data_IF_951606212583
#
_entry.id   IF_951606212583
#
_cell.length_a   1.000
_cell.length_b   1.000
_cell.length_c   1.000
_cell.angle_alpha   90.00
_cell.angle_beta   90.00
_cell.angle_gamma   90.00
#
_symmetry.space_group_name_H-M   'P 1'
#
loop_
_entity.id
_entity.type
_entity.pdbx_description
1 polymer ?
#
# COMPACT_ATOMS: atom_id res chain seq x y z
N UNK A 1 -0.40 8.11 4.45
CA UNK A 1 -0.97 6.66 3.49
C UNK A 1 -2.44 7.12 3.12
N UNK A 2 -2.74 6.13 2.04
CA UNK A 2 -4.31 6.87 1.13
C UNK A 2 -4.55 5.70 0.30
N UNK A 3 -5.97 5.40 0.75
CA UNK A 3 -6.48 4.43 -0.91
C UNK A 3 -5.89 4.32 -1.56
N UNK A 4 -6.16 3.31 -2.53
CA UNK A 4 -5.70 3.45 -3.72
C UNK A 4 -6.84 3.99 -4.83
N UNK A 5 -6.75 3.93 -5.98
CA UNK A 5 -7.71 4.53 -6.76
C UNK A 5 -8.80 3.36 -7.17
N UNK A 6 -9.77 4.66 -7.16
CA UNK A 6 -11.76 3.80 -7.33
C UNK A 6 -12.13 3.32 -8.76
N UNK A 7 -12.12 2.27 -8.96
CA UNK A 7 -12.61 2.66 -10.89
C UNK A 7 -14.20 3.01 -11.20
N UNK A 8 -15.23 2.43 -10.39
CA UNK A 8 -16.64 2.38 -10.82
C UNK A 8 -16.93 2.58 -12.01
N UNK A 9 -16.85 0.88 -12.66
CA UNK A 9 -16.63 0.46 -14.12
C UNK A 9 -17.13 -0.38 -14.87
N UNK A 10 -17.83 -1.15 -13.80
CA UNK A 10 -19.32 -2.35 -14.20
C UNK A 10 -18.30 -3.02 -14.87
N UNK A 11 -17.11 -3.58 -14.99
CA UNK A 11 -16.62 -4.61 -15.52
C UNK A 11 -15.99 -4.43 -16.77
N UNK A 12 -15.80 -3.11 -16.96
CA UNK A 12 -15.29 -2.59 -18.60
C UNK A 12 -13.98 -2.03 -18.88
N UNK A 13 -13.24 -1.47 -17.74
CA UNK A 13 -12.09 -0.87 -17.62
C UNK A 13 -10.98 -1.89 -16.71
N UNK A 14 -11.64 -2.63 -16.24
CA UNK A 14 -10.61 -3.81 -15.34
C UNK A 14 -10.59 -5.12 -16.68
N UNK A 15 -9.67 -5.87 -16.70
CA UNK A 15 -9.47 -6.78 -17.64
C UNK A 15 -8.58 -8.08 -17.06
N UNK A 16 -9.18 -8.78 -17.29
CA UNK A 16 -8.17 -10.67 -17.06
C UNK A 16 -7.33 -10.61 -17.74
N UNK A 17 -6.22 -11.31 -17.59
CA UNK A 17 -5.15 -11.21 -18.48
C UNK A 17 -5.23 -12.13 -20.35
N UNK A 18 -6.55 -13.19 -20.45
CA UNK A 18 -7.05 -13.60 -21.48
C UNK A 18 -7.93 -12.11 -21.81
N UNK A 19 -8.45 -11.55 -21.39
CA UNK A 19 -9.30 -10.19 -21.56
C UNK A 19 -8.27 -8.99 -22.59
N UNK A 20 -7.47 -9.08 -22.07
CA UNK A 20 -5.70 -7.83 -22.38
C UNK A 20 -5.42 -8.58 -23.37
N UNK A 21 -5.17 -9.76 -23.90
CA UNK A 21 -4.41 -10.28 -24.77
C UNK A 21 -5.33 -10.42 -25.90
N UNK A 22 -6.58 -10.62 -25.97
CA UNK A 22 -7.30 -10.65 -27.05
C UNK A 22 -7.87 -9.24 -27.47
N UNK A 23 -7.81 -8.70 -26.58
CA UNK A 23 -7.93 -6.78 -26.75
C UNK A 23 -6.68 -6.02 -27.55
N UNK A 24 -5.74 -6.99 -27.08
CA UNK A 24 -4.35 -6.27 -28.12
C UNK A 24 -4.60 -6.89 -29.46
N UNK A 25 -4.37 -8.43 -29.22
CA UNK A 25 -4.61 -9.06 -30.54
C UNK A 25 -5.53 -8.39 -31.85
N UNK A 26 -6.86 -7.80 -31.51
CA UNK A 26 -7.75 -7.20 -31.76
C UNK A 26 -7.45 -5.71 -32.16
N UNK A 27 -6.63 -5.23 -31.33
CA UNK A 27 -6.80 -3.56 -31.02
C UNK A 27 -4.85 -2.97 -30.46
N UNK A 28 -4.25 -3.44 -31.10
CA UNK A 28 -2.38 -3.27 -31.00
C UNK A 28 -2.13 -2.09 -30.38
N UNK A 29 -2.87 -1.00 -30.96
CA UNK A 29 -2.80 0.43 -30.24
C UNK A 29 -2.95 0.81 -28.30
N UNK A 30 -3.95 -0.13 -28.26
CA UNK A 30 -4.53 -0.59 -26.87
C UNK A 30 -3.22 -0.82 -25.98
N UNK A 31 -2.52 -1.36 -25.88
CA UNK A 31 -1.40 -1.87 -25.58
C UNK A 31 -0.69 -0.91 -24.59
N UNK A 32 -0.49 0.47 -25.46
CA UNK A 32 -0.13 1.88 -24.59
C UNK A 32 -0.83 2.04 -23.74
N UNK A 33 -1.94 2.27 -23.57
CA UNK A 33 -2.90 2.42 -22.20
C UNK A 33 -3.37 1.32 -21.56
N UNK A 34 -3.04 0.21 -21.45
CA UNK A 34 -3.16 -0.62 -20.77
C UNK A 34 -2.03 -1.05 -19.66
N UNK A 35 -2.21 -0.53 -17.88
CA UNK A 35 -0.97 -0.95 -17.07
C UNK A 35 -1.31 -2.55 -15.84
N UNK A 36 -0.54 -2.85 -15.34
CA UNK A 36 -1.02 -3.53 -14.14
C UNK A 36 -1.80 -3.41 -12.73
N UNK A 37 -2.71 -3.65 -12.89
CA UNK A 37 -3.87 -3.41 -11.71
C UNK A 37 -4.14 -4.64 -10.82
N UNK A 38 -3.92 -4.04 -9.60
CA UNK A 38 -3.42 -4.56 -8.54
C UNK A 38 -4.14 -4.27 -7.06
N UNK A 39 -5.04 -5.19 -6.68
CA UNK A 39 -5.96 -5.21 -5.43
C UNK A 39 -4.83 -6.00 -3.87
N UNK A 40 -5.50 -6.08 -2.82
CA UNK A 40 -5.24 -6.94 -2.20
C UNK A 40 -4.95 -8.45 -2.36
N UNK A 41 -5.74 -9.12 -3.30
CA UNK A 41 -5.57 -10.17 -3.57
C UNK A 41 -5.06 -10.52 -4.53
N UNK A 42 -4.99 -9.98 -5.76
CA UNK A 42 -3.83 -9.89 -6.53
C UNK A 42 -2.12 -9.59 -6.31
N UNK A 43 -1.62 -8.51 -5.39
CA UNK A 43 -0.35 -8.58 -4.62
C UNK A 43 -0.22 -9.83 -3.59
N UNK A 44 -1.40 -10.04 -2.38
CA UNK A 44 -0.96 -11.31 -1.86
C UNK A 44 -0.61 -12.63 -2.48
N UNK A 45 -1.60 -12.83 -3.73
CA UNK A 45 -1.92 -14.24 -4.46
C UNK A 45 -0.48 -14.41 -5.75
N UNK A 46 -0.26 -13.26 -6.14
CA UNK A 46 0.35 -13.26 -7.43
C UNK A 46 -0.63 -13.42 -8.37
N UNK A 47 -1.51 -12.65 -8.33
CA UNK A 47 -2.42 -13.00 -9.52
C UNK A 47 -2.27 -11.35 -10.37
N UNK A 48 -2.64 -11.96 -11.96
CA UNK A 48 -2.43 -10.87 -12.04
C UNK A 48 -3.94 -10.31 -12.65
N UNK A 49 -4.34 -8.91 -13.22
CA UNK A 49 -5.40 -7.96 -13.62
C UNK A 49 -4.41 -6.91 -14.25
N UNK A 50 -5.50 -6.03 -15.25
CA UNK A 50 -4.66 -5.17 -15.92
C UNK A 50 -6.03 -4.44 -15.63
N UNK A 51 -5.43 -2.93 -16.45
CA UNK A 51 -6.78 -1.96 -16.54
C UNK A 51 -6.31 -0.86 -17.87
N UNK A 52 -7.41 -0.30 -17.88
CA UNK A 52 -7.52 0.67 -19.07
C UNK A 52 -7.09 2.03 -18.54
N UNK A 53 -5.90 2.46 -18.94
CA UNK A 53 -5.47 3.68 -17.95
C UNK A 53 -5.28 4.83 -18.81
N UNK A 54 -6.51 6.35 -18.97
CA UNK A 54 -6.24 7.05 -19.52
C UNK A 54 -5.71 8.33 -18.46
N UNK A 55 -5.66 8.40 -17.67
CA UNK A 55 -5.31 9.45 -16.75
C UNK A 55 -3.57 10.13 -17.45
N UNK A 56 -3.81 11.38 -17.15
CA UNK A 56 -2.62 12.25 -17.79
C UNK A 56 -2.90 12.18 -19.62
N UNK A 57 -4.00 11.44 -20.13
CA UNK A 57 -3.57 11.54 -21.88
C UNK A 57 -4.65 12.41 -22.27
N UNK A 58 -4.12 13.66 -23.32
CA UNK A 58 -4.26 15.08 -23.83
C UNK A 58 -5.97 14.11 -24.51
N UNK A 59 -6.74 15.42 -24.23
CA UNK A 59 -8.01 15.37 -24.92
C UNK A 59 -8.12 14.91 -26.68
N UNK A 60 -6.84 15.33 -27.20
CA UNK A 60 -6.49 15.24 -28.55
C UNK A 60 -6.11 13.95 -28.84
N UNK A 61 -5.27 13.36 -27.99
CA UNK A 61 -4.07 12.03 -28.13
C UNK A 61 -5.50 11.25 -27.79
N UNK A 62 -5.72 11.22 -26.94
CA UNK A 62 -7.22 10.26 -26.56
C UNK A 62 -7.96 9.79 -27.39
N UNK A 63 -8.71 11.22 -27.64
CA UNK A 63 -9.79 11.19 -29.03
C UNK A 63 -9.28 10.45 -30.21
N UNK A 64 -8.17 10.89 -30.36
CA UNK A 64 -7.64 10.32 -32.18
C UNK A 64 -7.50 8.98 -32.09
N UNK A 65 -6.94 8.10 -30.86
CA UNK A 65 -6.40 6.99 -30.37
C UNK A 65 -7.93 6.04 -30.13
N UNK A 66 -8.99 6.76 -29.92
CA UNK A 66 -10.20 5.55 -29.57
C UNK A 66 -11.35 5.63 -31.03
N UNK A 67 -10.79 6.40 -32.04
CA UNK A 67 -11.12 6.29 -33.26
C UNK A 67 -11.06 5.15 -33.86
N UNK A 68 -9.38 4.55 -33.78
CA UNK A 68 -8.72 3.56 -34.31
C UNK A 68 -8.71 2.31 -32.78
N UNK A 69 -9.53 2.64 -31.98
CA UNK A 69 -9.80 1.22 -31.37
C UNK A 69 -11.28 1.24 -30.68
N UNK A 70 -11.98 0.85 -31.74
CA UNK A 70 -13.90 0.61 -31.65
C UNK A 70 -13.79 -0.21 -30.32
N UNK A 71 -13.85 -1.38 -29.75
CA UNK A 71 -13.63 -2.49 -28.72
C UNK A 71 -13.04 -1.48 -27.72
N UNK A 72 -12.39 -0.65 -27.73
CA UNK A 72 -11.75 0.33 -26.07
C UNK A 72 -12.84 0.92 -25.93
N UNK A 73 -13.57 1.99 -27.09
CA UNK A 73 -14.44 2.93 -27.41
C UNK A 73 -16.01 2.27 -26.68
N UNK A 74 -16.24 1.67 -27.15
CA UNK A 74 -17.27 0.28 -26.64
C UNK A 74 -17.24 -0.10 -25.18
N UNK A 75 -16.28 -0.43 -24.74
CA UNK A 75 -16.22 -0.23 -23.01
C UNK A 75 -15.55 1.00 -22.54
N UNK A 76 -15.56 2.30 -22.41
CA UNK A 76 -16.04 3.23 -22.30
C UNK A 76 -17.10 3.92 -22.44
N UNK A 77 -18.29 3.87 -23.52
CA UNK A 77 -19.30 3.78 -23.25
C UNK A 77 -20.38 3.16 -22.74
N UNK A 78 -19.79 1.30 -22.30
CA UNK A 78 -20.68 0.98 -21.47
C UNK A 78 -20.54 1.24 -19.91
N UNK A 79 -19.12 1.98 -19.55
CA UNK A 79 -18.93 2.40 -18.69
C UNK A 79 -19.87 3.98 -18.15
N UNK A 80 -20.03 5.12 -19.42
CA UNK A 80 -20.88 5.92 -19.50
C UNK A 80 -21.99 5.57 -18.86
N UNK A 81 -22.17 4.80 -19.95
CA UNK A 81 -24.17 4.15 -19.82
C UNK A 81 -24.30 3.66 -18.25
N UNK A 82 -23.50 2.83 -17.67
CA UNK A 82 -24.04 2.32 -16.45
C UNK A 82 -23.30 3.43 -15.05
N UNK A 83 -22.76 4.34 -15.40
CA UNK A 83 -22.55 5.85 -14.37
C UNK A 83 -23.90 6.08 -14.66
N UNK A 84 -24.55 6.83 -15.83
CA UNK A 84 -25.79 7.65 -15.91
C UNK A 84 -26.87 6.60 -15.11
N UNK A 85 -26.78 5.38 -15.38
CA UNK A 85 -28.09 4.73 -14.71
C UNK A 85 -27.80 4.38 -13.05
N UNK A 86 -26.46 4.93 -12.71
CA UNK A 86 -26.53 5.05 -10.94
C UNK A 86 -27.69 5.69 -10.37
N UNK A 87 -27.78 5.32 -9.14
CA UNK A 87 -28.48 6.63 -8.02
C UNK A 87 -27.26 7.04 -7.23
N UNK A 88 -26.34 7.15 -7.31
CA UNK A 88 -25.25 8.19 -6.73
C UNK A 88 -25.11 9.30 -7.52
N UNK A 89 -24.98 10.29 -7.39
CA UNK A 89 -25.08 11.60 -7.93
C UNK A 89 -23.79 11.96 -8.14
N UNK A 90 -22.96 11.33 -7.71
CA UNK A 90 -21.15 11.57 -8.03
C UNK A 90 -20.52 10.67 -9.35
N UNK A 91 -21.63 9.61 -9.07
CA UNK A 91 -21.36 8.39 -10.24
C UNK A 91 -22.07 9.10 -11.43
N UNK A 92 -23.18 9.76 -11.67
CA UNK A 92 -23.78 10.54 -12.31
C UNK A 92 -23.30 11.07 -13.45
N UNK A 93 -22.23 11.93 -12.75
CA UNK A 93 -21.38 12.88 -12.73
C UNK A 93 -20.34 13.08 -13.50
N UNK A 94 -19.75 11.56 -13.00
CA UNK A 94 -18.79 10.77 -13.61
C UNK A 94 -18.75 10.02 -15.19
N UNK A 95 -20.15 10.45 -15.68
CA UNK A 95 -20.62 9.99 -16.73
C UNK A 95 -19.81 10.63 -18.06
N UNK A 96 -19.46 11.83 -17.58
CA UNK A 96 -18.75 12.89 -18.33
C UNK A 96 -17.31 12.28 -18.46
N UNK A 97 -16.81 11.97 -17.71
CA UNK A 97 -15.32 10.78 -17.83
C UNK A 97 -15.51 9.56 -17.83
N UNK A 98 -15.88 8.81 -18.65
CA UNK A 98 -16.15 7.69 -18.43
C UNK A 98 -14.71 6.54 -18.61
N UNK A 99 -13.34 7.68 -19.34
CA UNK A 99 -12.05 6.83 -19.57
C UNK A 99 -11.91 6.69 -18.44
N UNK A 100 -11.87 7.54 -17.20
CA UNK A 100 -10.93 7.53 -15.70
C UNK A 100 -11.90 7.14 -15.11
N UNK A 101 -11.04 6.84 -13.54
CA UNK A 101 -11.35 6.05 -12.85
C UNK A 101 -12.20 7.38 -11.49
N UNK A 102 -13.18 7.07 -10.75
CA UNK A 102 -13.74 7.72 -10.02
C UNK A 102 -13.10 8.81 -8.94
N UNK A 103 -12.31 7.59 -8.63
CA UNK A 103 -10.93 8.69 -7.77
C UNK A 103 -9.90 7.84 -8.28
N UNK A 104 -8.49 8.67 -8.51
CA UNK A 104 -7.56 8.60 -9.09
C UNK A 104 -6.49 8.85 -7.72
N UNK A 105 -6.02 8.07 -7.28
CA UNK A 105 -5.01 8.46 -6.30
C UNK A 105 -3.51 7.71 -6.38
N UNK A 106 -3.33 7.28 -7.32
CA UNK A 106 -2.00 6.91 -8.46
C UNK A 106 -1.12 7.88 -8.17
N UNK A 107 0.01 7.65 -7.68
CA UNK A 107 1.30 8.32 -7.78
C UNK A 107 1.93 8.56 -9.17
N UNK A 108 2.24 9.56 -9.41
CA UNK A 108 2.56 10.20 -11.26
C UNK A 108 3.93 9.57 -11.30
N UNK A 109 4.29 9.52 -10.56
CA UNK A 109 6.07 8.91 -10.44
C UNK A 109 6.78 8.16 -9.57
N UNK A 110 7.65 7.68 -8.98
CA UNK A 110 8.80 6.87 -8.15
C UNK A 110 7.88 5.59 -8.03
N UNK A 111 8.25 5.10 -6.32
CA UNK A 111 8.21 3.64 -6.11
C UNK A 111 7.59 4.54 -4.67
N UNK A 112 6.05 3.53 -4.60
CA UNK A 112 5.59 3.13 -3.00
C UNK A 112 4.83 1.87 -2.33
N UNK A 113 4.86 2.09 -1.23
CA UNK A 113 4.25 0.55 -0.26
C UNK A 113 3.03 0.33 -0.41
N UNK A 114 2.70 -0.59 -0.80
CA UNK A 114 1.12 -0.86 -1.08
C UNK A 114 1.24 -2.01 0.66
N UNK A 115 -0.09 -1.45 1.14
CA UNK A 115 -0.67 -2.28 2.03
C UNK A 115 -2.08 -2.79 1.75
N UNK A 116 -2.58 -4.29 1.82
CA UNK A 116 -3.39 -5.00 1.78
C UNK A 116 -4.53 -4.38 2.80
N UNK A 117 -5.86 -3.84 2.18
CA UNK A 117 -6.71 -3.80 2.92
C UNK A 117 -7.50 -4.65 3.70
N UNK A 118 -7.41 -5.83 3.37
CA UNK A 118 -8.02 -7.23 3.95
C UNK A 118 -6.46 -7.89 3.94
N UNK A 119 -6.37 -9.10 4.88
CA UNK A 119 -5.71 -9.98 5.15
C UNK A 119 -6.07 -10.96 6.09
N UNK A 120 -5.61 -12.47 5.72
CA UNK A 120 -6.46 -13.63 6.94
C UNK A 120 -5.25 -12.76 8.16
N UNK A 121 -6.22 -13.20 9.06
CA UNK A 121 -5.88 -13.56 10.82
C UNK A 121 -5.06 -14.42 11.00
N UNK A 122 -4.41 -15.12 10.42
CA UNK A 122 -3.74 -16.39 10.52
C UNK A 122 -2.18 -16.04 10.56
N UNK A 123 -2.22 -14.84 9.68
CA UNK A 123 -0.74 -14.68 9.10
C UNK A 123 -0.21 -13.23 10.66
N UNK A 124 0.56 -13.92 10.87
CA UNK A 124 2.08 -13.05 11.74
C UNK A 124 2.02 -11.60 11.68
N UNK A 125 2.54 -11.35 10.42
CA UNK A 125 2.52 -9.86 9.77
C UNK A 125 1.35 -10.16 8.38
N UNK A 126 0.88 -8.85 8.43
CA UNK A 126 0.20 -8.05 7.19
C UNK A 126 1.31 -8.15 6.09
N UNK A 127 1.27 -8.89 4.27
CA UNK A 127 2.63 -8.76 3.85
C UNK A 127 1.92 -7.80 3.54
N UNK A 128 2.79 -6.48 2.97
CA UNK A 128 3.51 -5.48 2.45
C UNK A 128 4.51 -5.64 1.00
N UNK A 129 4.42 -4.67 0.48
CA UNK A 129 5.91 -4.65 -0.04
C UNK A 129 5.74 -3.33 -1.12
N UNK A 130 6.95 -3.39 -2.21
CA UNK A 130 7.09 -2.10 -2.96
C UNK A 130 6.82 -2.21 -3.91
N UNK A 131 5.70 -1.08 -4.93
CA UNK A 131 5.13 -1.20 -6.43
C UNK A 131 5.79 0.09 -6.74
N UNK A 132 5.87 -0.29 -8.26
CA UNK A 132 6.19 0.97 -9.50
C UNK A 132 4.91 2.27 -9.35
N UNK A 133 4.96 3.48 -9.70
CA UNK A 133 4.04 4.13 -10.15
C UNK A 133 3.07 3.40 -11.53
N UNK A 134 3.71 2.70 -12.02
CA UNK A 134 3.41 1.89 -13.30
C UNK A 134 2.01 1.24 -12.98
N UNK A 135 2.63 0.56 -11.58
CA UNK A 135 1.24 -0.27 -11.22
C UNK A 135 0.14 0.28 -10.61
N UNK A 136 -0.71 0.30 -11.07
CA UNK A 136 -2.43 1.34 -10.32
C UNK A 136 -2.87 0.22 -9.25
N UNK A 137 -3.12 0.70 -8.14
CA UNK A 137 -3.19 0.19 -7.06
C UNK A 137 -5.22 0.24 -7.17
N UNK A 138 -5.43 -1.00 -6.78
CA UNK A 138 -7.48 -0.95 -6.42
C UNK A 138 -7.59 0.05 -5.09
N UNK A 139 -8.89 0.95 -4.73
CA UNK A 139 -8.98 1.20 -3.88
C UNK A 139 -9.04 0.10 -2.61
N UNK A 140 -9.40 -1.03 -3.11
CA UNK A 140 -9.00 -2.42 -2.02
C UNK A 140 -7.62 -2.91 -1.35
N UNK A 141 -6.82 -1.46 -1.19
CA UNK A 141 -5.62 -1.45 -0.87
C UNK A 141 -4.91 0.04 -0.78
N UNK A 142 -4.59 -0.04 0.64
CA UNK A 142 -3.80 1.34 0.79
C UNK A 142 -2.09 1.29 0.23
N UNK A 143 -2.04 2.60 -0.37
CA UNK A 143 -0.35 3.29 -0.90
C UNK A 143 0.29 4.16 0.49
N UNK A 144 1.03 4.08 0.38
CA UNK A 144 2.29 5.02 1.23
C UNK A 144 3.30 5.68 0.08
N UNK A 145 2.96 6.45 -0.79
CA UNK A 145 4.57 6.96 -1.29
C UNK A 145 4.88 7.67 -0.64
N UNK A 146 6.19 7.51 -1.82
CA UNK A 146 7.71 8.44 -0.66
C UNK A 146 8.05 7.04 -0.12
N UNK A 147 7.21 6.42 0.46
CA UNK A 147 7.97 5.12 1.60
C UNK A 147 9.33 4.51 1.80
N UNK A 148 10.26 5.36 2.54
CA UNK A 148 11.49 4.43 3.18
C UNK A 148 11.35 3.03 3.41
N UNK A 149 12.83 2.72 3.48
CA UNK A 149 12.87 1.21 4.35
C UNK A 149 12.37 1.30 5.60
N UNK A 150 12.78 2.43 6.56
CA UNK A 150 11.94 2.95 7.81
C UNK A 150 10.42 2.10 7.86
N UNK A 151 9.19 3.22 6.75
CA UNK A 151 8.39 3.13 6.82
C UNK A 151 8.08 1.42 6.82
N UNK A 152 8.73 0.66 5.61
CA UNK A 152 8.51 -0.78 5.58
C UNK A 152 8.92 -1.45 6.85
N UNK A 153 10.40 -1.54 7.20
CA UNK A 153 10.27 -2.02 8.44
C UNK A 153 9.45 -1.60 9.44
N UNK A 154 8.70 -0.34 10.03
CA UNK A 154 7.73 -0.17 11.05
C UNK A 154 6.37 -1.10 10.71
N UNK A 155 6.17 -0.64 9.65
CA UNK A 155 4.40 -1.62 9.46
C UNK A 155 4.93 -3.56 9.24
N UNK A 156 6.12 -3.83 9.00
CA UNK A 156 6.29 -5.20 9.04
C UNK A 156 6.81 -5.50 10.44
N UNK A 157 6.90 -4.97 11.47
CA UNK A 157 7.20 -5.30 13.19
C UNK A 157 6.05 -6.12 13.48
N UNK A 158 6.06 -6.49 14.74
CA UNK A 158 5.91 -7.47 16.18
C UNK A 158 4.59 -6.34 16.51
N UNK A 159 5.40 -4.67 16.66
CA UNK A 159 5.22 -4.14 17.36
C UNK A 159 3.79 -3.16 16.53
N UNK A 160 3.75 -3.05 15.05
CA UNK A 160 3.18 -2.22 14.46
C UNK A 160 1.90 -3.35 14.39
N UNK A 161 2.06 -4.77 14.08
CA UNK A 161 1.07 -5.31 13.81
C UNK A 161 0.06 -6.35 14.73
N UNK A 162 0.67 -6.06 15.86
CA UNK A 162 0.40 -6.63 17.51
C UNK A 162 -0.73 -5.26 17.45
N UNK A 163 -0.17 -4.02 17.17
CA UNK A 163 -1.09 -2.50 17.35
C UNK A 163 -2.81 -3.21 16.56
N UNK A 164 -2.24 -3.10 14.95
CA UNK A 164 -2.90 -3.66 14.09
C UNK A 164 -4.29 -4.31 14.12
N UNK A 165 -3.69 -5.66 14.99
CA UNK A 165 -4.88 -6.59 15.64
C UNK A 165 -5.46 -6.22 16.57
N UNK A 166 -5.23 -5.01 17.33
CA UNK A 166 -6.28 -4.91 18.61
C UNK A 166 -7.08 -3.81 17.74
N UNK A 167 -6.78 -2.87 17.23
CA UNK A 167 -7.48 -1.71 16.95
C UNK A 167 -8.13 -1.97 15.82
N UNK A 168 -7.62 -2.50 14.18
CA UNK A 168 -8.26 -2.63 13.25
C UNK A 168 -9.64 -3.10 13.45
N UNK A 169 -10.56 -2.88 12.63
CA UNK A 169 -12.17 -3.58 12.40
C UNK A 169 -11.82 -4.92 11.48
N UNK A 170 -12.76 -6.04 11.18
CA UNK A 170 -12.40 -7.31 10.68
C UNK A 170 -13.59 -7.34 9.85
N UNK A 171 -13.18 -8.20 8.69
CA UNK A 171 -14.02 -8.87 7.58
C UNK A 171 -14.53 -10.38 8.29
N UNK A 172 -15.67 -10.47 8.79
CA UNK A 172 -15.64 -11.75 9.83
C UNK A 172 -14.55 -11.60 10.32
N UNK A 173 -13.88 -12.83 10.62
CA UNK A 173 -12.34 -12.44 11.33
C UNK A 173 -11.36 -12.16 10.73
N UNK A 174 -10.99 -11.94 9.34
CA UNK A 174 -9.78 -11.34 9.20
C UNK A 174 -9.53 -9.87 9.26
N UNK A 175 -8.70 -9.64 9.14
CA UNK A 175 -8.19 -8.29 9.47
C UNK A 175 -8.66 -7.59 8.60
N UNK A 176 -9.01 -6.33 8.62
CA UNK A 176 -9.52 -5.24 7.77
C UNK A 176 -8.67 -3.82 8.13
N UNK A 177 -7.67 -3.45 7.59
CA UNK A 177 -6.80 -2.47 7.78
C UNK A 177 -7.53 -1.12 7.03
N UNK A 178 -7.19 -0.03 8.23
CA UNK A 178 -7.35 1.69 7.80
C UNK A 178 -6.53 1.96 8.50
N UNK A 179 -6.31 3.47 7.66
CA UNK A 179 -5.25 4.57 7.48
C UNK A 179 -5.88 4.94 8.64
N UNK A 180 -7.10 5.25 8.57
CA UNK A 180 -7.37 6.84 10.11
C UNK A 180 -7.81 5.88 11.40
N UNK A 181 -7.81 4.44 12.04
CA UNK A 181 -7.88 4.04 13.00
C UNK A 181 -6.44 3.18 13.19
N UNK A 182 -5.73 2.45 12.01
CA UNK A 182 -4.72 2.03 12.31
C UNK A 182 -3.14 2.90 11.66
N UNK A 183 -2.94 3.46 11.07
CA UNK A 183 -1.92 4.22 11.06
C UNK A 183 -1.76 5.50 11.10
N UNK A 184 -2.37 6.11 11.00
CA UNK A 184 -2.53 7.53 11.51
C UNK A 184 -2.46 7.59 13.21
N UNK A 185 -2.79 6.28 14.07
CA UNK A 185 -2.91 6.92 15.31
C UNK A 185 -1.94 5.45 15.84
N UNK A 186 -0.84 4.85 15.21
CA UNK A 186 0.28 4.09 15.98
C UNK A 186 1.36 4.91 16.10
N UNK A 187 1.38 5.15 17.32
CA UNK A 187 2.71 5.53 18.29
C UNK A 187 4.02 5.30 17.62
N UNK A 188 4.45 5.89 16.58
CA UNK A 188 5.88 5.79 15.81
C UNK A 188 6.89 5.85 16.84
N UNK A 189 8.52 5.42 16.67
CA UNK A 189 9.15 5.55 17.36
C UNK A 189 9.83 6.85 17.08
N UNK A 190 9.57 8.24 18.28
CA UNK A 190 10.33 8.89 17.95
C UNK A 190 11.87 9.66 18.11
N UNK A 191 12.44 8.52 18.75
CA UNK A 191 13.74 8.79 19.02
C UNK A 191 14.54 8.51 17.61
N UNK A 192 13.64 7.81 16.53
CA UNK A 192 14.54 8.22 15.04
C UNK A 192 13.33 7.90 14.17
N UNK A 193 12.56 8.83 14.10
CA UNK A 193 11.41 9.52 13.36
C UNK A 193 12.25 10.53 12.71
N UNK A 194 11.61 10.89 10.93
CA UNK A 194 12.22 12.12 10.43
C UNK A 194 11.00 13.14 10.60
N UNK A 195 11.16 14.39 10.55
CA UNK A 195 9.86 15.04 10.07
C UNK A 195 8.93 14.82 8.77
N UNK A 196 10.31 14.31 7.58
CA UNK A 196 9.83 14.05 6.33
C UNK A 196 9.03 13.06 6.48
N UNK A 197 8.89 11.80 6.95
CA UNK A 197 8.56 10.89 7.43
C UNK A 197 6.79 10.96 7.36
N UNK A 198 6.03 11.72 8.04
CA UNK A 198 4.59 12.40 7.85
C UNK A 198 4.15 12.98 6.55
N UNK A 199 5.30 13.37 5.94
CA UNK A 199 4.61 14.30 4.55
C UNK A 199 4.48 13.04 3.55
N UNK A 200 4.53 11.80 3.96
CA UNK A 200 4.23 10.91 3.10
C UNK A 200 2.63 11.08 2.47
N UNK A 201 1.79 12.06 2.41
CA UNK A 201 0.55 12.02 2.21
C UNK A 201 0.60 12.96 0.91
N UNK A 202 -0.15 12.50 -0.69
CA UNK A 202 -0.18 13.04 -1.84
C UNK A 202 0.32 14.49 -1.64
N UNK A 203 1.56 14.90 -3.02
CA UNK A 203 2.04 16.15 -2.89
C UNK A 203 0.80 16.78 -3.87
N UNK A 204 0.04 17.35 -3.87
CA UNK A 204 -0.99 17.87 -4.77
C UNK A 204 -0.70 19.32 -4.87
N UNK A 205 0.61 20.06 -5.65
CA UNK A 205 0.53 21.28 -6.38
C UNK A 205 0.41 22.58 -5.57
N UNK A 206 1.20 22.68 -4.63
CA UNK A 206 1.63 24.11 -3.88
C UNK A 206 2.47 24.09 -3.89
N UNK A 207 3.62 24.82 -5.02
CA UNK A 207 5.15 25.67 -4.46
C UNK A 207 5.16 26.57 -3.23
N UNK A 208 5.49 25.20 -2.53
CA UNK A 208 6.35 25.88 -1.10
C UNK A 208 7.46 25.37 -0.84
N UNK A 209 8.52 25.62 -1.12
CA UNK A 209 9.96 25.18 -0.70
C UNK A 209 9.88 25.05 0.55
N UNK A 210 9.81 24.22 1.35
CA UNK A 210 10.08 23.42 3.09
C UNK A 210 11.64 24.19 3.42
N UNK A 211 11.81 24.82 4.47
CA UNK A 211 13.02 24.61 4.83
C UNK A 211 13.77 23.63 5.04
N UNK A 212 15.31 23.71 4.89
CA UNK A 212 16.27 22.35 5.12
C UNK A 212 15.83 22.32 6.46
N UNK A 213 15.66 20.72 6.61
CA UNK A 213 16.06 20.21 8.07
C UNK A 213 17.57 20.28 8.17
N UNK A 214 17.83 20.13 9.50
CA UNK A 214 18.74 20.21 10.20
C UNK A 214 19.19 18.48 11.09
N UNK A 215 20.45 17.67 10.74
CA UNK A 215 20.43 16.65 11.57
C UNK A 215 19.67 15.56 11.63
N UNK A 216 20.03 14.73 11.00
CA UNK A 216 18.66 13.47 10.60
C UNK A 216 19.70 11.79 10.19
N UNK A 217 20.99 12.76 9.33
CA UNK A 217 21.66 11.57 8.31
C UNK A 217 22.07 10.34 8.80
N UNK A 218 22.76 10.45 10.11
CA UNK A 218 23.14 9.29 11.03
C UNK A 218 22.17 8.98 12.06
N UNK A 219 20.75 8.33 12.23
CA UNK A 219 20.25 7.67 13.50
C UNK A 219 20.59 6.03 13.73
N UNK A 220 21.74 5.57 14.20
CA UNK A 220 21.88 4.44 14.38
C UNK A 220 21.11 3.41 14.53
N UNK A 221 19.41 3.61 15.31
CA UNK A 221 18.58 2.92 15.67
C UNK A 221 17.54 2.66 13.82
N UNK A 222 17.23 4.25 13.96
CA UNK A 222 16.60 3.61 11.86
C UNK A 222 17.63 3.05 10.90
N UNK A 223 18.66 3.08 11.06
CA UNK A 223 19.88 2.30 9.97
C UNK A 223 19.71 0.87 10.46
N UNK A 224 19.43 0.75 11.80
CA UNK A 224 19.57 -1.18 12.13
C UNK A 224 18.16 -1.11 11.23
N UNK A 225 16.93 -0.15 11.35
CA UNK A 225 15.52 -1.02 11.23
C UNK A 225 15.44 -0.73 9.80
N UNK A 226 16.07 0.26 9.11
CA UNK A 226 16.31 0.22 7.56
C UNK A 226 17.29 -0.70 7.51
N UNK A 227 18.43 -1.52 7.83
CA UNK A 227 19.20 -2.66 7.10
C UNK A 227 18.12 -3.96 7.56
N UNK A 228 17.62 -4.78 8.39
CA UNK A 228 16.83 -5.44 8.35
C UNK A 228 15.41 -5.18 8.03
N UNK A 229 14.91 -4.27 7.56
CA UNK A 229 13.87 -4.00 6.67
C UNK A 229 14.88 -4.51 5.05
N UNK A 230 15.45 -4.21 4.53
CA UNK A 230 15.85 -4.17 3.75
C UNK A 230 16.13 -5.99 3.29
N UNK A 231 16.63 -6.73 4.40
CA UNK A 231 16.91 -8.08 4.83
C UNK A 231 15.96 -8.76 4.35
N UNK A 232 14.50 -8.14 5.06
CA UNK A 232 13.43 -8.72 4.77
C UNK A 232 12.77 -9.41 3.27
N UNK A 233 13.48 -8.22 2.54
CA UNK A 233 13.07 -7.66 0.90
C UNK A 233 14.21 -9.17 0.16
N UNK A 234 15.16 -8.77 0.66
CA UNK A 234 16.23 -9.57 -0.06
C UNK A 234 16.18 -11.33 0.11
N UNK A 235 15.49 -11.41 1.46
CA UNK A 235 15.11 -13.15 1.95
C UNK A 235 13.99 -13.60 1.01
N UNK A 236 12.83 -12.76 1.07
CA UNK A 236 12.00 -12.85 0.33
C UNK A 236 12.21 -12.99 -1.59
N UNK A 237 13.16 -12.27 -1.83
CA UNK A 237 13.82 -12.36 -3.21
C UNK A 237 14.65 -13.45 -3.74
N UNK A 238 15.66 -14.13 -2.88
CA UNK A 238 16.14 -14.91 -2.32
C UNK A 238 15.32 -16.46 -2.40
N UNK A 239 14.13 -16.94 -1.61
CA UNK A 239 13.33 -17.59 -1.92
C UNK A 239 12.85 -17.79 -3.39
N UNK A 240 12.23 -16.69 -3.35
CA UNK A 240 11.92 -16.40 -5.16
C UNK A 240 12.95 -17.11 -6.22
N UNK A 241 14.07 -16.43 -6.15
CA UNK A 241 15.18 -17.04 -6.97
C UNK A 241 15.48 -18.23 -6.83
N UNK A 242 15.53 -19.08 -5.60
CA UNK A 242 15.96 -20.40 -5.36
C UNK A 242 14.44 -20.77 -6.05
N UNK A 243 13.63 -21.06 -5.96
CA UNK A 243 12.38 -21.70 -6.67
C UNK A 243 12.40 -21.78 -8.28
N UNK A 244 12.66 -20.17 -8.76
CA UNK A 244 13.01 -20.54 -10.17
C UNK A 244 14.23 -21.22 -10.67
N UNK A 245 14.95 -21.37 -10.01
CA UNK A 245 16.32 -21.89 -9.83
C UNK A 245 15.90 -23.31 -9.94
N UNK A 246 14.82 -23.88 -9.00
CA UNK A 246 14.48 -25.16 -9.12
C UNK A 246 13.46 -25.84 -9.86
N UNK A 247 12.89 -24.47 -11.26
CA UNK A 247 12.16 -24.67 -11.78
C UNK A 247 10.60 -24.76 -11.36
N UNK A 248 10.39 -24.23 -10.21
CA UNK A 248 9.29 -24.24 -9.65
C UNK A 248 8.48 -22.62 -9.67
N UNK A 249 7.13 -22.98 -9.66
CA UNK A 249 6.97 -21.44 -9.25
C UNK A 249 7.39 -20.61 -8.26
N UNK A 250 7.51 -19.21 -8.17
CA UNK A 250 7.87 -18.12 -7.36
C UNK A 250 6.81 -18.24 -6.23
N UNK A 251 7.30 -18.50 -5.43
CA UNK A 251 6.48 -18.02 -3.93
C UNK A 251 5.48 -17.00 -3.72
N UNK A 252 4.21 -17.19 -3.47
CA UNK A 252 3.40 -16.00 -3.38
C UNK A 252 3.61 -14.99 -2.26
N UNK A 253 3.30 -14.16 -1.54
CA UNK A 253 3.42 -13.29 -0.63
C UNK A 253 2.45 -14.30 0.43
N UNK A 254 1.33 -14.44 0.01
CA UNK A 254 0.44 -15.40 1.04
C UNK A 254 1.04 -16.49 1.31
N UNK A 255 1.97 -17.03 0.42
CA UNK A 255 2.08 -18.50 1.11
C UNK A 255 4.03 -18.62 1.34
N UNK A 256 4.51 -16.94 1.15
CA UNK A 256 6.19 -17.07 2.15
C UNK A 256 5.21 -16.67 3.80
N UNK A 257 3.56 -16.07 3.57
CA UNK A 257 3.37 -15.63 5.18
C UNK A 257 2.32 -16.55 5.62
N UNK A 258 2.24 -17.70 4.67
CA UNK A 258 1.26 -18.87 5.44
C UNK A 258 1.74 -18.97 7.18
N UNK A 259 1.03 -19.53 8.20
CA UNK A 259 1.57 -19.78 9.25
C UNK A 259 2.35 -21.27 9.78
N UNK A 260 2.41 -21.85 8.67
CA UNK A 260 3.08 -23.40 8.37
C UNK A 260 4.04 -23.21 6.86
N UNK A 261 4.48 -22.09 6.60
CA UNK A 261 4.99 -21.90 5.45
C UNK A 261 6.61 -22.59 5.31
N UNK A 262 6.81 -22.74 6.25
CA UNK A 262 8.13 -23.49 6.83
C UNK A 262 9.60 -22.53 5.94
N UNK A 263 9.82 -21.63 6.30
CA UNK A 263 10.83 -20.31 5.48
C UNK A 263 11.71 -19.92 6.95
N UNK A 264 12.55 -20.31 7.31
CA UNK A 264 12.96 -20.03 8.82
C UNK A 264 13.96 -18.82 8.50
N UNK A 265 14.41 -18.44 7.30
CA UNK A 265 15.41 -17.33 7.10
C UNK A 265 14.28 -15.76 7.00
N UNK A 266 12.89 -16.03 6.88
CA UNK A 266 12.11 -15.11 6.52
C UNK A 266 11.45 -14.90 8.26
N UNK A 267 11.41 -15.80 9.02
CA UNK A 267 10.98 -15.74 10.12
C UNK A 267 12.67 -15.30 11.40
N UNK A 268 13.30 -15.39 10.79
CA UNK A 268 14.35 -14.86 11.61
C UNK A 268 14.78 -13.65 11.34
N UNK A 269 14.90 -13.07 9.76
CA UNK A 269 15.01 -11.90 9.63
C UNK A 269 13.76 -10.75 10.29
N UNK A 270 12.19 -11.46 10.45
CA UNK A 270 11.71 -10.86 10.87
C UNK A 270 11.93 -10.30 12.67
N UNK A 271 12.50 -11.22 13.47
CA UNK A 271 12.74 -11.66 14.72
C UNK A 271 14.62 -10.30 14.57
N UNK A 272 14.78 -10.64 13.99
CA UNK A 272 16.23 -9.34 13.71
C UNK A 272 15.21 -7.83 13.48
N UNK A 273 14.39 -7.79 12.51
CA UNK A 273 13.45 -6.21 12.49
C UNK A 273 12.72 -6.09 14.09
N UNK A 274 12.37 -6.88 14.32
CA UNK A 274 11.61 -6.83 15.65
C UNK A 274 12.85 -6.48 17.23
N UNK A 275 14.11 -7.20 17.12
CA UNK A 275 15.30 -6.52 17.80
C UNK A 275 15.40 -4.77 17.46
N UNK A 276 15.13 -4.89 16.17
CA UNK A 276 15.87 -3.41 15.99
C UNK A 276 15.02 -1.86 16.61
N UNK A 277 13.18 -2.65 16.26
CA UNK A 277 12.75 -1.65 16.51
C UNK A 277 12.07 -1.62 17.44
N UNK A 278 12.06 -3.12 18.86
CA UNK A 278 12.10 -2.84 20.52
C UNK A 278 13.02 -1.67 20.53
N UNK A 279 14.46 -1.78 20.08
CA UNK A 279 15.32 -0.79 20.49
C UNK A 279 15.24 0.45 20.11
N UNK A 280 14.54 0.52 19.30
CA UNK A 280 14.03 1.82 18.84
C UNK A 280 12.96 2.32 19.84
N UNK A 281 12.22 1.75 20.61
CA UNK A 281 11.25 1.97 21.47
C UNK A 281 11.66 1.69 22.85
N UNK A 282 13.24 1.79 22.89
CA UNK A 282 13.49 1.73 24.59
C UNK A 282 12.73 0.31 24.88
N UNK A 283 11.70 -0.37 24.23
CA UNK A 283 10.85 -1.38 24.59
C UNK A 283 11.86 -2.60 25.29
N UNK A 284 12.17 -3.31 26.58
CA UNK A 284 11.91 -4.18 27.37
C UNK A 284 11.41 -5.68 27.21
N UNK A 285 11.81 -5.85 26.88
CA UNK A 285 10.62 -7.69 26.56
C UNK A 285 10.60 -8.33 27.61
N UNK A 286 9.66 -8.63 28.51
CA UNK A 286 8.97 -8.93 29.58
C UNK A 286 9.34 -10.69 29.99
N UNK A 287 9.31 -12.02 30.44
CA UNK A 287 9.63 -12.91 31.18
C UNK A 287 8.82 -13.77 29.83
N UNK A 288 7.76 -12.94 29.29
CA UNK A 288 6.66 -13.96 28.51
C UNK A 288 7.06 -14.79 27.32
N UNK A 289 7.24 -15.61 26.38
CA UNK A 289 7.50 -16.30 25.30
C UNK A 289 6.12 -15.32 24.23
N UNK A 290 5.85 -15.03 24.27
CA UNK A 290 4.50 -14.59 23.52
C UNK A 290 4.18 -12.84 24.36
N UNK A 291 4.45 -12.16 23.91
CA UNK A 291 4.95 -10.48 24.57
C UNK A 291 3.81 -9.61 23.78
N UNK A 292 2.96 -9.83 22.58
CA UNK A 292 1.73 -9.37 21.78
C UNK A 292 1.04 -8.50 22.70
N UNK A 293 0.33 -8.73 23.88
CA UNK A 293 -0.28 -8.13 25.05
C UNK A 293 1.02 -7.08 25.45
N UNK A 294 1.57 -7.74 26.15
CA UNK A 294 2.64 -6.37 26.51
C UNK A 294 2.88 -5.19 25.81
N UNK A 295 2.81 -5.56 24.14
CA UNK A 295 3.30 -5.02 23.19
C UNK A 295 2.36 -3.74 23.46
N UNK A 296 1.12 -4.15 22.85
CA UNK A 296 -0.15 -3.57 22.96
C UNK A 296 -0.32 -2.35 24.24
N UNK A 297 -0.15 -2.85 25.44
CA UNK A 297 -0.28 -2.45 26.29
C UNK A 297 0.54 -0.96 26.41
N UNK A 298 2.27 -1.30 25.94
CA UNK A 298 3.38 -0.37 26.41
C UNK A 298 2.79 0.62 24.72
N UNK A 299 2.20 0.46 23.50
CA UNK A 299 2.01 1.36 22.35
C UNK A 299 0.66 2.14 22.99
N UNK A 300 -0.05 1.44 23.68
CA UNK A 300 -1.35 2.39 24.27
C UNK A 300 -0.82 3.60 25.30
N UNK A 301 0.13 3.15 26.25
CA UNK A 301 1.15 4.24 26.77
C UNK A 301 1.20 5.39 26.77
N UNK A 302 1.77 4.99 25.09
CA UNK A 302 2.78 5.93 24.58
C UNK A 302 1.32 6.94 23.59
N UNK A 303 0.68 5.92 23.45
CA UNK A 303 -0.28 7.20 22.66
C UNK A 303 -1.08 7.72 23.62
N UNK A 304 -1.24 7.42 24.97
CA UNK A 304 -1.98 8.32 26.12
C UNK A 304 -1.05 9.16 26.02
N UNK A 305 0.24 9.46 26.19
CA UNK A 305 1.30 10.27 26.46
C UNK A 305 1.25 11.69 25.92
N UNK A 306 1.21 11.13 23.97
CA UNK A 306 1.28 11.98 22.92
C UNK A 306 -0.29 12.47 22.95
N UNK A 307 -1.17 12.03 23.68
CA UNK A 307 -2.20 12.73 23.26
C UNK A 307 -2.28 14.08 24.47
N UNK A 308 -2.20 13.74 25.61
CA UNK A 308 -1.90 14.50 26.82
C UNK A 308 -0.94 15.51 26.55
N UNK A 309 0.46 14.97 25.91
CA UNK A 309 1.03 16.50 25.46
C UNK A 309 0.46 17.54 24.11
N UNK A 310 -0.76 17.15 23.44
CA UNK A 310 -1.30 18.14 22.38
C UNK A 310 -2.45 18.76 22.96
N UNK A 311 -3.21 18.06 24.20
CA UNK A 311 -4.16 19.07 25.02
C UNK A 311 -3.76 19.55 26.09
N UNK A 312 -2.49 20.01 26.08
CA UNK A 312 -1.46 21.07 26.82
C UNK A 312 -0.98 22.05 25.74
N UNK A 313 -0.93 22.02 24.69
CA UNK A 313 -0.52 22.90 23.71
C UNK A 313 -1.34 24.10 23.71
N UNK A 314 -1.41 25.51 23.59
CA UNK A 314 -2.47 26.33 23.92
C UNK A 314 -2.48 26.07 22.31
N UNK A 315 -3.97 26.76 21.82
CA UNK A 315 -4.29 26.67 20.71
C UNK A 315 -3.70 27.47 19.44
N UNK A 316 -3.46 26.81 18.36
CA UNK A 316 -2.25 27.62 16.97
C UNK A 316 -3.37 28.65 16.63
N UNK A 317 -3.10 29.50 17.20
CA UNK A 317 -3.95 30.78 16.33
C UNK A 317 -3.42 30.83 14.97
N UNK A 318 -4.88 30.75 14.49
CA UNK A 318 -5.68 30.72 13.15
C UNK A 318 -4.82 32.06 12.39
N UNK A 319 -4.40 32.03 11.62
CA UNK A 319 -3.79 32.77 10.25
C UNK A 319 -4.84 33.16 9.34
#
# INVERSE_FOLDING_TARGET
MVNGSKPTEGGNLILSTDEKDALIGDEPLAEQYIRPFIGAEEFLNGKTRWCLWFQGISDVKRNHALKQMPKVQARIQAVKTMREDSSDNQTQKDAATPWLFQKIRQPSDGNFLIIPSVSSESRRFIPIGYLSFETVVSNLAFILPNATLFHFGILSSTMHNAFMRTVAGRLKSDYRYSNTVVYNNFPFPESCRKPDDDETALQETTGKKGKKPRSSENNPLRAAIESAAQAILDIREKYRADALNDDLPPPTLAELYAPDAGYPDLVKAHAALDKAVDKAYGYKKGKNTDDEAERVAFLFELYRKAIESENTKPPKKSK
#
